data_IF_801640065697
#
_entry.id   IF_801640065697
#
_cell.length_a   1.000
_cell.length_b   1.000
_cell.length_c   1.000
_cell.angle_alpha   90.00
_cell.angle_beta   90.00
_cell.angle_gamma   90.00
#
_symmetry.space_group_name_H-M   'P 1'
#
loop_
_entity.id
_entity.type
_entity.pdbx_description
1 polymer ?
#
# COMPACT_ATOMS: atom_id res chain seq x y z
N UNK A 1 1.53 18.97 4.93
CA UNK A 1 0.12 18.59 4.37
C UNK A 1 0.53 17.19 3.64
N UNK A 2 -0.32 16.39 4.21
CA UNK A 2 1.04 14.94 3.89
C UNK A 2 -0.53 14.32 2.43
N UNK A 3 0.27 14.29 1.66
CA UNK A 3 -0.90 13.10 0.67
C UNK A 3 -1.02 12.28 1.13
N UNK A 4 -2.29 12.06 1.31
CA UNK A 4 -3.57 11.31 1.80
C UNK A 4 -3.61 10.25 0.83
N UNK A 5 -3.40 8.15 0.76
CA UNK A 5 -3.31 7.80 -0.67
C UNK A 5 -5.12 7.56 -0.90
N UNK A 6 -4.86 7.93 -2.06
CA UNK A 6 -6.18 7.45 -2.55
C UNK A 6 -6.19 5.88 -3.45
N UNK A 7 -7.40 5.72 -3.90
CA UNK A 7 -7.75 4.66 -4.80
C UNK A 7 -6.98 4.96 -6.12
N UNK A 8 -6.54 4.07 -6.89
CA UNK A 8 -5.41 4.37 -8.01
C UNK A 8 -4.51 5.09 -8.06
N UNK A 9 -3.94 4.75 -6.78
CA UNK A 9 -2.63 5.54 -6.46
C UNK A 9 -1.92 4.36 -6.50
N UNK A 10 -0.17 4.35 -6.96
CA UNK A 10 0.48 3.70 -7.10
C UNK A 10 1.64 3.42 -6.47
N UNK A 11 1.17 2.18 -5.17
CA UNK A 11 2.51 2.33 -4.32
C UNK A 11 3.19 0.92 -3.94
N UNK A 12 4.18 1.54 -3.15
CA UNK A 12 5.07 0.41 -2.41
C UNK A 12 5.34 0.25 -1.06
N UNK A 13 5.48 -0.95 -0.55
CA UNK A 13 5.34 -1.36 0.84
C UNK A 13 6.27 -2.39 0.78
N UNK A 14 6.97 -2.50 1.72
CA UNK A 14 7.82 -4.14 2.84
C UNK A 14 7.27 -4.95 2.96
N UNK A 15 7.17 -5.91 2.75
CA UNK A 15 6.86 -7.49 3.33
C UNK A 15 7.95 -8.35 3.77
N UNK A 16 7.96 -8.60 4.93
CA UNK A 16 8.82 -8.97 5.38
C UNK A 16 8.86 -10.58 5.35
N UNK A 17 8.78 -11.25 5.03
CA UNK A 17 8.43 -12.80 4.69
C UNK A 17 9.63 -13.87 5.78
N UNK A 18 10.43 -13.62 6.52
CA UNK A 18 11.39 -13.72 6.90
C UNK A 18 12.59 -12.63 7.89
N UNK A 19 12.85 -12.43 8.81
CA UNK A 19 13.70 -11.76 9.38
C UNK A 19 14.95 -11.36 8.74
N UNK A 20 15.38 -11.66 7.72
CA UNK A 20 16.24 -10.99 6.52
C UNK A 20 16.10 -11.04 5.35
N UNK A 21 14.57 -11.01 5.11
CA UNK A 21 13.81 -10.60 3.85
C UNK A 21 13.11 -9.70 3.86
N UNK A 22 13.49 -8.90 2.89
CA UNK A 22 12.14 -7.73 2.91
C UNK A 22 12.10 -8.26 1.30
N UNK A 23 10.73 -7.98 0.62
CA UNK A 23 10.34 -7.90 -0.49
C UNK A 23 9.62 -6.65 -0.37
N UNK A 24 10.51 -5.82 -1.74
CA UNK A 24 9.42 -4.38 -1.73
C UNK A 24 8.14 -5.36 -3.17
N UNK A 25 6.88 -4.80 -2.58
CA UNK A 25 5.79 -5.22 -3.28
C UNK A 25 5.56 -3.93 -3.64
N UNK A 26 4.57 -4.04 -5.39
CA UNK A 26 3.95 -3.31 -6.05
C UNK A 26 2.54 -3.42 -6.02
N UNK A 27 1.60 -2.06 -6.04
CA UNK A 27 0.44 -2.44 -6.60
C UNK A 27 -0.29 -0.96 -6.79
N UNK A 28 -1.61 -1.28 -6.96
CA UNK A 28 -2.98 -0.22 -6.85
C UNK A 28 -3.43 -0.17 -5.93
N UNK A 29 -3.73 0.80 -5.19
CA UNK A 29 -4.93 1.10 -3.80
C UNK A 29 -6.40 0.76 -4.80
N UNK A 30 -7.34 -0.09 -4.24
CA UNK A 30 -8.23 -0.18 -4.88
C UNK A 30 -9.68 0.20 -3.92
N UNK A 31 -9.20 -0.05 -2.24
CA UNK A 31 -10.04 -0.05 -1.89
C UNK A 31 -9.48 0.83 -0.66
N UNK A 32 -10.31 1.62 0.47
CA UNK A 32 -9.83 2.33 1.85
C UNK A 32 -10.96 1.65 2.82
N UNK A 33 -10.79 1.13 3.48
CA UNK A 33 -11.14 1.15 4.86
C UNK A 33 -10.90 1.57 6.10
N UNK A 34 -11.44 2.46 6.67
CA UNK A 34 -11.84 3.53 7.53
C UNK A 34 -11.74 2.83 8.71
N UNK A 35 -11.65 1.68 9.52
CA UNK A 35 -11.93 1.23 10.76
C UNK A 35 -10.92 1.71 11.68
N UNK A 36 -11.44 2.93 12.75
CA UNK A 36 -10.95 3.10 14.09
C UNK A 36 -9.71 3.71 13.73
N UNK A 37 -9.64 4.94 14.75
CA UNK A 37 -9.16 6.23 14.52
C UNK A 37 -7.93 6.60 14.02
N UNK A 38 -6.90 5.45 13.96
CA UNK A 38 -5.41 5.75 14.03
C UNK A 38 -4.60 4.64 12.34
N UNK A 39 -5.60 4.02 12.18
CA UNK A 39 -5.07 2.70 11.26
C UNK A 39 -5.62 2.74 10.13
N UNK A 40 -5.47 3.26 8.83
CA UNK A 40 -5.98 3.62 7.80
C UNK A 40 -5.78 2.55 7.31
N UNK A 41 -6.97 0.99 6.91
CA UNK A 41 -5.74 -0.32 6.08
C UNK A 41 -6.82 0.44 4.32
N UNK A 42 -5.89 0.07 3.54
CA UNK A 42 -5.83 0.19 2.06
C UNK A 42 -6.08 -1.66 1.47
N UNK A 43 -6.75 -1.55 0.38
CA UNK A 43 -6.97 -2.59 0.03
C UNK A 43 -6.03 -2.38 -1.94
N UNK A 44 -4.49 -2.81 -1.71
CA UNK A 44 -4.19 -2.88 -3.21
C UNK A 44 -3.96 -4.24 -3.53
N UNK A 45 -4.04 -4.42 -5.00
CA UNK A 45 -3.72 -4.81 -6.42
C UNK A 45 -2.37 -5.42 -6.53
N UNK A 46 -1.67 -6.09 -6.30
CA UNK A 46 -0.71 -6.46 -6.43
C UNK A 46 -0.54 -6.48 -8.56
N UNK A 47 1.08 -6.69 -8.83
CA UNK A 47 1.22 -6.79 -10.38
C UNK A 47 0.68 -8.24 -10.88
N UNK A 48 0.92 -9.16 -9.33
CA UNK A 48 0.29 -10.51 -9.90
C UNK A 48 -0.90 -10.60 -10.02
N UNK A 49 -1.76 -9.76 -9.70
CA UNK A 49 -3.29 -10.12 -9.76
C UNK A 49 -3.74 -10.53 -8.70
N UNK A 50 -3.02 -10.38 -7.38
CA UNK A 50 -3.35 -10.43 -5.60
C UNK A 50 -3.98 -10.03 -5.26
N UNK A 51 -5.19 -9.43 -4.14
CA UNK A 51 -5.57 -8.34 -3.46
C UNK A 51 -5.51 -8.64 -2.18
N UNK A 52 -4.33 -7.81 -1.52
CA UNK A 52 -3.88 -7.80 -0.63
C UNK A 52 -4.71 -6.21 0.67
N UNK A 53 -4.65 -6.50 1.77
CA UNK A 53 -4.59 -5.15 2.79
C UNK A 53 -3.33 -4.80 3.55
N UNK A 54 -2.76 -3.77 3.46
CA UNK A 54 -2.25 -3.05 3.91
C UNK A 54 -2.31 -1.64 4.58
N UNK A 55 -1.36 -1.45 5.63
CA UNK A 55 -1.57 -0.11 6.91
C UNK A 55 -0.78 0.78 5.92
N UNK A 56 -2.11 1.61 5.90
CA UNK A 56 -1.33 3.29 5.09
C UNK A 56 0.44 3.67 5.79
N UNK A 57 0.34 3.72 7.02
CA UNK A 57 1.67 3.54 7.36
C UNK A 57 2.97 2.99 6.59
N UNK A 58 2.63 1.81 6.32
CA UNK A 58 3.49 0.66 5.32
C UNK A 58 3.31 1.01 3.88
N UNK A 59 2.84 2.01 3.54
CA UNK A 59 2.80 2.36 1.83
C UNK A 59 3.30 3.65 1.52
N UNK A 60 4.28 3.23 0.47
CA UNK A 60 4.55 4.76 0.13
C UNK A 60 3.73 4.72 -1.20
N UNK A 61 3.70 6.16 -1.66
CA UNK A 61 3.24 6.48 -2.96
C UNK A 61 4.48 6.23 -3.79
N UNK A 62 4.08 6.20 -5.02
CA UNK A 62 5.12 6.06 -6.10
C UNK A 62 4.58 7.27 -6.56
N UNK A 63 5.34 8.35 -7.07
CA UNK A 63 4.81 9.62 -7.86
C UNK A 63 5.37 9.01 -9.13
N UNK A 64 4.63 9.28 -10.31
CA UNK A 64 4.89 8.59 -11.40
C UNK A 64 5.71 10.45 -12.11
N UNK A 65 6.82 10.34 -12.18
CA UNK A 65 7.39 11.36 -12.68
C UNK A 65 7.30 11.77 -14.10
N UNK A 66 6.37 12.30 -15.03
CA UNK A 66 5.91 12.02 -16.22
C UNK A 66 5.56 13.63 -16.78
#
# INVERSE_FOLDING_TARGET
>A
MGDRLKIGDLVEWLESIYPKVHKINRGIIIRKNGAMEDLELYKVVTIDNEAVWVYGTDLRKLEEEC
#
